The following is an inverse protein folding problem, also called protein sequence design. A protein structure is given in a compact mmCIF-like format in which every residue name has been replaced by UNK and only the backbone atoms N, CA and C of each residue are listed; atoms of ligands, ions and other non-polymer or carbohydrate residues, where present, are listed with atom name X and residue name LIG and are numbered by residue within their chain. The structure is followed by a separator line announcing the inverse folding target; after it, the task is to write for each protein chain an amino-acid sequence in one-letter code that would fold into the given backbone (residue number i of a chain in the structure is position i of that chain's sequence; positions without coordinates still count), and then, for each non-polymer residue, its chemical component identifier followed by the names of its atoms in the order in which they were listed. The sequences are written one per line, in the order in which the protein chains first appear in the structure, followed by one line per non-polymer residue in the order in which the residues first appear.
data_IF_921917932122
#
_entry.id   IF_921917932122
#
_cell.length_a   1.000
_cell.length_b   1.000
_cell.length_c   1.000
_cell.angle_alpha   90.00
_cell.angle_beta   90.00
_cell.angle_gamma   90.00
#
_symmetry.space_group_name_H-M   'P 1'
#
loop_
_entity.id
_entity.type
_entity.pdbx_description
1 polymer ?
#
# COMPACT_ATOMS: atom_id res chain seq x y z
N UNK A 1 -0.99 12.38 -18.30
CA UNK A 1 0.31 12.86 -17.20
C UNK A 1 0.85 11.55 -16.42
N UNK A 2 2.32 11.57 -16.67
CA UNK A 2 2.84 10.79 -15.88
C UNK A 2 2.82 10.43 -14.85
N UNK A 3 3.07 9.37 -14.66
CA UNK A 3 2.93 8.75 -12.73
C UNK A 3 3.91 9.43 -12.03
N UNK A 4 3.55 10.03 -10.96
CA UNK A 4 4.59 10.26 -9.70
C UNK A 4 5.22 9.66 -9.57
N UNK A 5 6.90 9.77 -9.51
CA UNK A 5 8.10 9.55 -8.86
C UNK A 5 8.74 10.05 -8.25
N UNK A 6 9.42 9.56 -7.21
CA UNK A 6 10.03 10.56 -6.81
C UNK A 6 11.25 9.44 -6.09
N UNK A 7 12.89 9.69 -6.09
CA UNK A 7 13.70 8.97 -6.33
C UNK A 7 15.08 9.34 -5.28
N UNK A 8 15.45 8.43 -4.77
CA UNK A 8 16.93 9.23 -3.66
C UNK A 8 17.67 7.94 -4.03
N UNK A 9 19.32 7.57 -3.57
CA UNK A 9 20.02 6.89 -3.76
C UNK A 9 19.37 5.25 -3.08
N UNK A 10 18.44 5.64 -2.32
CA UNK A 10 18.09 4.55 -1.67
C UNK A 10 16.54 3.79 -1.90
N UNK A 11 15.71 4.68 -1.92
CA UNK A 11 14.21 4.71 -2.27
C UNK A 11 13.32 5.19 -3.56
N UNK A 12 13.00 4.36 -3.98
CA UNK A 12 11.95 5.19 -5.11
C UNK A 12 10.60 4.83 -4.44
N UNK A 13 9.99 5.99 -4.82
CA UNK A 13 8.34 6.31 -4.36
C UNK A 13 7.72 6.28 -5.49
N UNK A 14 6.92 5.39 -6.14
CA UNK A 14 5.69 5.47 -7.10
C UNK A 14 4.64 5.25 -7.03
N UNK A 15 3.37 5.32 -7.40
CA UNK A 15 1.88 5.34 -7.38
C UNK A 15 2.17 3.50 -6.78
N UNK A 16 1.38 3.13 -6.23
CA UNK A 16 0.69 1.70 -5.80
C UNK A 16 0.42 1.22 -7.53
N UNK A 17 0.22 -0.58 -7.28
CA UNK A 17 -0.19 -0.82 -8.30
C UNK A 17 -1.09 -2.16 -7.99
N UNK A 18 -2.16 -2.41 -8.68
CA UNK A 18 -2.63 -4.11 -7.99
C UNK A 18 -1.19 -5.05 -8.23
N UNK A 19 -0.23 -5.21 -9.04
CA UNK A 19 0.77 -5.80 -8.58
C UNK A 19 1.54 -5.56 -6.90
N UNK A 20 1.20 -4.51 -5.85
CA UNK A 20 1.67 -4.64 -5.03
C UNK A 20 0.81 -5.52 -3.79
N UNK A 21 0.26 -5.88 -4.20
CA UNK A 21 -0.93 -6.65 -3.28
C UNK A 21 -0.18 -7.93 -2.23
N UNK A 22 0.61 -8.70 -2.91
CA UNK A 22 1.05 -9.71 -2.34
C UNK A 22 2.19 -9.14 -0.81
N UNK A 23 2.86 -7.59 -1.53
CA UNK A 23 3.84 -7.39 -0.83
C UNK A 23 3.11 -6.52 0.99
N UNK A 24 2.23 -5.74 0.51
CA UNK A 24 1.09 -5.08 1.06
C UNK A 24 0.45 -6.00 2.10
N UNK A 25 0.34 -6.93 1.31
CA UNK A 25 -0.99 -7.88 2.34
C UNK A 25 0.57 -8.55 3.57
N UNK A 26 1.62 -9.09 2.98
CA UNK A 26 2.63 -9.73 3.56
C UNK A 26 2.86 -8.36 4.82
N UNK A 27 3.47 -7.41 4.71
CA UNK A 27 3.47 -6.42 5.77
C UNK A 27 2.29 -5.91 6.49
N UNK A 28 1.14 -6.21 6.48
CA UNK A 28 0.32 -6.00 7.24
C UNK A 28 -0.53 -7.07 7.60
N UNK A 29 -0.06 -8.17 7.16
CA UNK A 29 -0.24 -9.40 7.97
C UNK A 29 0.73 -9.44 9.52
N UNK A 30 1.76 -8.63 9.24
CA UNK A 30 2.97 -8.68 10.58
C UNK A 30 1.97 -7.79 11.79
N UNK A 31 2.27 -9.09 12.92
CA UNK A 31 1.29 -8.36 13.84
C UNK A 31 2.23 -6.95 14.76
N UNK A 32 3.94 -6.90 14.86
CA UNK A 32 4.48 -5.77 14.87
C UNK A 32 4.44 -4.48 13.92
N UNK A 33 3.89 -4.43 12.29
CA UNK A 33 3.30 -3.94 11.43
C UNK A 33 2.22 -3.27 12.32
N UNK A 34 1.11 -4.32 12.03
CA UNK A 34 -0.74 -4.07 12.05
C UNK A 34 -1.25 -3.55 13.50
N UNK A 35 -0.37 -3.27 14.48
CA UNK A 35 -0.52 -2.83 15.60
C UNK A 35 -0.83 -1.55 15.51
N UNK A 36 -0.04 -0.99 14.80
CA UNK A 36 -0.28 0.28 14.61
C UNK A 36 -0.75 1.07 13.60
N UNK A 37 -1.65 0.27 12.48
CA UNK A 37 -2.22 0.67 11.37
C UNK A 37 -4.04 1.27 11.97
N UNK A 38 -3.73 1.44 13.66
CA UNK A 38 -5.37 1.43 13.89
C UNK A 38 -6.44 0.82 13.55
N UNK A 39 -7.03 1.17 12.04
CA UNK A 39 -8.47 0.26 11.59
C UNK A 39 -7.79 -0.57 10.54
N UNK A 40 -6.77 -0.99 10.63
CA UNK A 40 -6.49 -2.58 9.13
C UNK A 40 -6.91 -3.28 10.07
N UNK A 41 -8.09 -4.53 9.68
CA UNK A 41 -8.14 -5.65 10.22
C UNK A 41 -6.97 -6.37 10.80
N UNK A 42 -7.16 -7.24 11.98
CA UNK A 42 -6.02 -7.94 12.44
C UNK A 42 -6.99 -9.74 12.96
N UNK A 43 -6.72 -10.58 12.45
CA UNK A 43 -5.83 -10.87 11.10
C UNK A 43 -6.05 -10.22 10.10
N UNK A 44 -4.98 -10.46 9.23
CA UNK A 44 -5.14 -9.50 7.61
C UNK A 44 -6.37 -9.93 7.21
N UNK A 45 -7.17 -9.60 6.27
CA UNK A 45 -8.23 -9.40 5.30
C UNK A 45 -7.18 -9.01 3.92
N UNK A 46 -7.50 -10.00 3.05
CA UNK A 46 -6.64 -9.65 2.15
C UNK A 46 -7.15 -8.79 0.72
N UNK A 47 -8.73 -9.27 1.02
CA UNK A 47 -9.96 -8.13 0.10
C UNK A 47 -9.92 -6.87 0.91
N UNK A 48 -9.82 -6.69 1.97
CA UNK A 48 -9.35 -5.30 2.53
C UNK A 48 -8.02 -4.72 1.69
N UNK A 49 -7.12 -5.60 1.63
CA UNK A 49 -5.49 -5.04 1.07
C UNK A 49 -5.73 -4.92 -0.28
N UNK A 50 -6.44 -5.75 -0.83
CA UNK A 50 -6.96 -4.82 -1.93
C UNK A 50 -7.40 -3.76 -2.47
N UNK A 51 -8.30 -3.48 -1.76
CA UNK A 51 -9.50 -1.89 -1.60
C UNK A 51 -8.58 -0.92 -1.50
N UNK A 52 -7.31 -0.72 -0.85
CA UNK A 52 -6.00 -0.32 -0.09
C UNK A 52 -5.02 -0.44 -1.41
N UNK A 53 -4.84 -1.33 -1.93
CA UNK A 53 -3.78 -1.46 -3.01
C UNK A 53 -4.19 -0.61 -4.46
N UNK A 54 -4.94 0.18 -4.43
CA UNK A 54 -5.68 1.18 -5.68
C UNK A 54 -4.35 1.93 -5.78
N UNK A 55 -3.96 2.66 -7.24
CA UNK A 55 -3.25 3.75 -7.89
C UNK A 55 -4.30 4.26 -7.21
N UNK A 56 -3.93 5.81 -5.97
CA UNK A 56 -4.60 6.57 -5.71
C UNK A 56 -4.89 7.70 -7.64
N UNK A 57 -6.34 8.46 -7.34
CA UNK A 57 -6.20 8.87 -8.79
C UNK A 57 -6.66 10.71 -8.02
N UNK A 58 -5.54 11.09 -8.87
CA UNK A 58 -4.80 12.58 -8.71
C UNK A 58 -5.85 13.56 -9.29
N UNK A 59 -7.10 13.47 -9.77
CA UNK A 59 -8.10 14.02 -10.01
C UNK A 59 -8.74 14.18 -9.12
N UNK A 60 -8.78 13.67 -8.04
CA UNK A 60 -9.31 13.60 -6.80
C UNK A 60 -9.35 14.33 -5.73
N UNK A 61 -7.98 15.19 -5.45
CA UNK A 61 -7.36 15.73 -4.67
C UNK A 61 -8.16 17.05 -4.40
#
# INVERSE_FOLDING_TARGET
MDDPVIQTDRLLWRRSSPQDLDALHALVSDDEVVKNTATWPSPADRAFAESRCAPFDLGRG
#
